data_IF_384724595274
#
_entry.id   IF_384724595274
#
_cell.length_a   1.000
_cell.length_b   1.000
_cell.length_c   1.000
_cell.angle_alpha   90.00
_cell.angle_beta   90.00
_cell.angle_gamma   90.00
#
_symmetry.space_group_name_H-M   'P 1'
#
loop_
_entity.id
_entity.type
_entity.pdbx_description
1 polymer ?
#
# COMPACT_ATOMS: atom_id res chain seq x y z
N UNK A 1 52.64 -34.45 11.60
CA UNK A 1 50.92 -34.49 10.74
C UNK A 1 50.72 -35.10 12.37
N UNK A 2 50.24 -34.43 13.13
CA UNK A 2 49.12 -33.54 13.25
C UNK A 2 48.45 -32.14 14.31
N UNK A 3 48.44 -31.07 13.44
CA UNK A 3 48.06 -29.68 14.22
C UNK A 3 46.56 -29.33 13.72
N UNK A 4 45.69 -30.05 14.62
CA UNK A 4 44.57 -30.00 14.17
C UNK A 4 43.81 -30.68 15.36
N UNK A 5 43.19 -29.84 16.39
CA UNK A 5 42.37 -30.04 17.65
C UNK A 5 42.27 -28.94 18.48
N UNK A 6 42.89 -27.75 18.28
CA UNK A 6 42.54 -26.73 19.58
C UNK A 6 42.30 -25.46 18.81
N UNK A 7 41.01 -25.04 18.25
CA UNK A 7 40.89 -23.89 17.77
C UNK A 7 39.30 -23.72 17.20
N UNK A 8 38.19 -24.56 17.69
CA UNK A 8 37.01 -24.42 17.18
C UNK A 8 35.61 -24.26 18.00
N UNK A 9 36.06 -23.43 19.40
CA UNK A 9 34.48 -23.67 20.12
C UNK A 9 34.39 -22.39 20.61
N UNK A 10 35.17 -21.52 20.54
CA UNK A 10 35.13 -20.30 21.49
C UNK A 10 34.43 -19.27 20.37
N UNK A 11 34.71 -19.16 19.41
CA UNK A 11 33.91 -18.13 18.33
C UNK A 11 33.13 -17.45 17.72
N UNK A 12 31.93 -18.96 17.78
CA UNK A 12 30.77 -18.77 17.06
C UNK A 12 29.54 -18.12 18.23
N UNK A 13 30.06 -17.80 19.70
CA UNK A 13 28.86 -17.53 19.97
C UNK A 13 28.61 -16.15 20.44
N UNK A 14 29.63 -15.41 20.45
CA UNK A 14 30.05 -13.86 20.58
C UNK A 14 28.94 -13.29 18.96
N UNK A 15 28.56 -14.19 18.03
CA UNK A 15 28.44 -13.22 16.48
C UNK A 15 26.91 -13.62 16.64
N UNK A 16 26.44 -15.02 17.37
CA UNK A 16 24.49 -14.91 17.47
C UNK A 16 24.41 -13.97 18.17
N UNK A 17 25.14 -12.86 19.31
CA UNK A 17 24.34 -12.41 20.36
C UNK A 17 23.89 -11.18 19.60
N UNK A 18 25.31 -10.43 18.83
CA UNK A 18 25.05 -9.31 18.32
C UNK A 18 24.22 -9.16 16.85
N UNK A 19 24.07 -10.34 16.28
CA UNK A 19 22.76 -9.98 15.24
C UNK A 19 21.37 -10.40 15.74
N UNK A 20 21.25 -10.87 16.82
CA UNK A 20 19.76 -10.87 17.71
C UNK A 20 19.45 -9.75 18.31
N UNK A 21 20.37 -8.23 18.69
CA UNK A 21 19.95 -7.29 18.62
C UNK A 21 19.35 -6.02 17.46
N UNK A 22 19.76 -6.42 16.59
CA UNK A 22 19.43 -5.63 15.33
C UNK A 22 17.91 -5.99 14.72
N UNK A 23 17.46 -7.33 14.90
CA UNK A 23 16.12 -8.05 14.79
C UNK A 23 15.17 -7.56 15.95
N UNK A 24 15.02 -7.07 16.97
CA UNK A 24 14.12 -6.39 17.82
C UNK A 24 13.77 -4.84 17.77
N UNK A 25 14.45 -4.35 16.95
CA UNK A 25 14.39 -2.61 16.77
C UNK A 25 13.29 -2.08 15.44
N UNK A 26 12.40 -3.00 14.98
CA UNK A 26 11.52 -2.92 14.32
C UNK A 26 10.38 -2.67 15.06
N UNK A 27 9.93 -1.21 16.22
CA UNK A 27 9.12 -0.50 16.81
C UNK A 27 7.96 -0.62 15.93
N UNK A 28 7.31 -1.46 16.77
CA UNK A 28 5.84 -1.17 16.33
C UNK A 28 5.42 0.15 16.65
N UNK A 29 6.22 0.85 16.88
CA UNK A 29 5.32 2.24 16.92
C UNK A 29 5.54 3.38 15.86
N UNK A 30 6.31 2.81 14.36
CA UNK A 30 6.61 3.39 13.68
C UNK A 30 5.44 3.84 13.01
N UNK A 31 5.21 5.29 12.27
CA UNK A 31 4.02 5.51 11.83
C UNK A 31 3.38 4.80 10.55
N UNK A 32 4.53 3.83 9.91
CA UNK A 32 4.05 3.15 8.68
C UNK A 32 3.60 1.85 9.26
N UNK A 33 3.97 1.00 10.55
CA UNK A 33 3.39 -0.17 10.89
C UNK A 33 1.95 0.56 11.48
N UNK A 34 1.60 2.06 12.14
CA UNK A 34 -0.03 2.16 12.26
C UNK A 34 -1.03 2.06 11.30
N UNK A 35 -0.01 2.73 10.22
CA UNK A 35 -1.26 2.68 9.10
C UNK A 35 -1.65 1.34 8.60
N UNK A 36 -0.64 0.29 8.48
CA UNK A 36 -1.02 -1.01 8.03
C UNK A 36 -1.74 -1.86 9.17
N UNK A 37 -1.88 -1.86 10.64
CA UNK A 37 -2.52 -2.14 11.29
C UNK A 37 -4.13 -1.30 11.50
N UNK A 38 -3.77 -0.23 11.10
CA UNK A 38 -5.59 0.51 11.04
C UNK A 38 -6.34 0.22 9.62
N UNK A 39 -5.51 -0.28 8.37
CA UNK A 39 -5.88 -0.68 7.55
C UNK A 39 -6.57 -2.12 7.46
N UNK A 40 -5.85 -2.95 8.32
CA UNK A 40 -6.44 -4.69 8.89
C UNK A 40 -7.70 -4.38 10.03
N UNK A 41 -7.42 -3.48 10.46
CA UNK A 41 -8.63 -3.27 11.72
C UNK A 41 -9.93 -2.69 10.57
N UNK A 42 -9.54 -1.54 10.06
CA UNK A 42 -10.68 -1.21 9.63
C UNK A 42 -11.52 -2.55 8.11
N UNK A 43 -10.88 -2.93 7.90
CA UNK A 43 -11.11 -3.83 6.73
C UNK A 43 -12.00 -4.81 7.95
N UNK A 44 -11.85 -5.46 8.96
CA UNK A 44 -12.24 -5.86 10.15
C UNK A 44 -13.23 -5.91 10.83
N UNK A 45 -13.44 -4.15 10.90
CA UNK A 45 -14.84 -3.48 11.05
C UNK A 45 -15.82 -3.84 9.95
N UNK A 46 -15.24 -3.68 8.62
CA UNK A 46 -16.31 -3.84 7.31
C UNK A 46 -17.02 -5.29 7.97
N UNK A 47 -15.71 -5.92 7.05
CA UNK A 47 -16.65 -7.37 7.36
C UNK A 47 -17.42 -8.31 8.67
N UNK A 48 -17.21 -7.35 9.72
CA UNK A 48 -18.07 -7.09 10.83
C UNK A 48 -19.84 -6.31 10.95
N UNK A 49 -19.37 -5.72 9.66
CA UNK A 49 -20.43 -4.49 9.40
C UNK A 49 -21.79 -4.59 8.08
N UNK A 50 -21.39 -6.27 7.62
CA UNK A 50 -21.95 -6.39 6.72
C UNK A 50 -23.36 -6.96 7.12
N UNK A 51 -24.67 -6.51 6.84
CA UNK A 51 -25.78 -7.38 7.10
C UNK A 51 -25.88 -8.94 6.77
N UNK A 52 -26.39 -9.55 8.02
CA UNK A 52 -26.72 -11.08 8.54
C UNK A 52 -27.41 -11.91 7.36
N UNK A 53 -27.27 -12.40 7.03
CA UNK A 53 -28.47 -13.69 6.10
C UNK A 53 -30.00 -13.38 6.10
N UNK A 54 -30.10 -13.01 7.53
CA UNK A 54 -31.68 -12.87 7.80
C UNK A 54 -32.08 -11.41 7.17
N UNK A 55 -31.11 -10.51 6.85
CA UNK A 55 -31.32 -9.42 7.02
C UNK A 55 -32.00 -8.83 5.22
N UNK A 56 -32.87 -8.01 5.06
CA UNK A 56 -33.17 -8.14 3.34
C UNK A 56 -31.80 -7.56 2.93
N UNK A 57 -31.99 -8.11 1.36
CA UNK A 57 -30.45 -7.20 0.80
C UNK A 57 -30.14 -6.21 0.79
N UNK A 58 -29.52 -5.36 0.62
CA UNK A 58 -29.06 -3.97 0.04
C UNK A 58 -29.04 -3.88 -1.28
N UNK A 59 -30.31 -2.23 -1.11
CA UNK A 59 -30.93 -2.29 -2.45
C UNK A 59 -29.85 -2.28 -3.68
N UNK A 60 -29.95 -2.53 -4.87
CA UNK A 60 -28.82 -2.31 -5.81
C UNK A 60 -28.50 -1.06 -5.90
N UNK A 61 -26.97 -1.12 -6.12
CA UNK A 61 -26.27 0.00 -6.41
C UNK A 61 -26.89 0.94 -7.56
N UNK A 62 -27.03 2.12 -7.37
CA UNK A 62 -27.09 3.13 -8.40
C UNK A 62 -25.79 3.14 -9.25
N UNK A 63 -26.44 2.92 -10.53
CA UNK A 63 -25.09 3.29 -11.41
C UNK A 63 -24.62 5.16 -11.52
N UNK A 64 -23.36 5.07 -11.77
CA UNK A 64 -22.71 6.37 -11.72
C UNK A 64 -22.81 6.79 -12.99
N UNK A 65 -23.80 8.21 -12.84
CA UNK A 65 -23.37 9.21 -13.99
C UNK A 65 -22.63 9.51 -14.60
N UNK A 66 -22.48 8.76 -15.98
CA UNK A 66 -21.35 9.40 -16.49
C UNK A 66 -21.52 10.22 -17.57
N UNK A 67 -20.53 11.20 -17.40
CA UNK A 67 -20.90 12.30 -18.58
C UNK A 67 -20.76 11.81 -19.82
N UNK A 68 -22.06 12.29 -20.76
CA UNK A 68 -22.36 11.78 -22.21
C UNK A 68 -21.54 12.84 -23.12
N UNK A 69 -20.70 13.35 -22.61
CA UNK A 69 -19.84 14.07 -24.07
C UNK A 69 -18.44 13.64 -23.43
N UNK A 70 -17.17 13.05 -24.76
CA UNK A 70 -16.15 12.56 -24.60
C UNK A 70 -15.38 13.94 -24.58
N UNK A 71 -15.30 14.69 -23.19
CA UNK A 71 -14.53 15.53 -23.00
C UNK A 71 -12.96 14.79 -22.70
N UNK A 72 -12.08 15.60 -23.74
CA UNK A 72 -10.53 15.13 -23.81
C UNK A 72 -10.10 14.88 -22.22
N UNK A 73 -9.76 13.60 -21.90
CA UNK A 73 -8.89 13.87 -20.51
C UNK A 73 -7.69 14.66 -20.65
N UNK A 74 -7.00 14.98 -19.15
CA UNK A 74 -6.08 16.14 -18.97
C UNK A 74 -4.81 15.79 -19.44
N UNK A 75 -4.29 14.48 -19.87
CA UNK A 75 -3.50 14.28 -20.45
C UNK A 75 -3.39 14.24 -22.14
N UNK A 76 -4.55 13.90 -22.56
CA UNK A 76 -5.10 13.54 -23.65
C UNK A 76 -4.16 14.82 -25.17
N UNK A 77 -4.02 14.60 -26.40
CA UNK A 77 -3.77 16.09 -27.25
C UNK A 77 -4.79 17.00 -27.06
N UNK A 78 -4.84 18.19 -26.93
CA UNK A 78 -5.94 19.22 -27.25
C UNK A 78 -6.18 19.05 -28.21
N UNK A 79 -7.84 19.18 -28.56
CA UNK A 79 -8.34 19.22 -29.82
C UNK A 79 -8.23 20.74 -30.65
N UNK A 80 -7.57 21.77 -29.81
CA UNK A 80 -7.31 23.02 -30.41
C UNK A 80 -6.46 22.70 -31.65
N UNK A 81 -5.54 21.70 -31.29
CA UNK A 81 -4.66 21.70 -32.73
C UNK A 81 -3.22 22.15 -32.03
N UNK A 82 -3.02 22.59 -30.81
CA UNK A 82 -1.79 23.34 -30.41
C UNK A 82 -0.90 21.68 -30.56
N UNK A 83 -1.09 20.56 -30.81
CA UNK A 83 0.03 19.79 -30.08
C UNK A 83 0.16 19.51 -28.52
N UNK A 84 -0.39 20.06 -28.07
CA UNK A 84 -0.47 20.31 -26.02
C UNK A 84 -0.56 18.81 -25.77
N UNK A 85 -0.63 18.81 -24.49
CA UNK A 85 -1.98 18.04 -23.71
C UNK A 85 -2.91 18.85 -23.33
N UNK A 86 -4.15 18.47 -22.86
CA UNK A 86 -5.09 19.29 -22.67
C UNK A 86 -4.88 20.51 -21.90
N UNK A 87 -4.51 19.62 -20.23
CA UNK A 87 -3.75 20.63 -19.32
C UNK A 87 -3.19 21.24 -19.15
N UNK A 88 -1.86 21.41 -20.62
CA UNK A 88 -1.28 22.13 -20.59
C UNK A 88 -1.47 23.30 -21.89
N UNK A 89 -3.22 23.20 -22.43
CA UNK A 89 -3.19 24.24 -23.10
C UNK A 89 -4.39 24.73 -23.06
N UNK A 90 -5.90 24.30 -23.25
CA UNK A 90 -6.91 24.72 -23.08
C UNK A 90 -8.12 24.56 -21.98
N UNK A 91 -7.19 23.25 -20.79
CA UNK A 91 -7.61 23.38 -19.67
C UNK A 91 -7.00 24.57 -18.57
N UNK A 92 -5.77 25.06 -19.40
CA UNK A 92 -5.63 26.22 -18.42
C UNK A 92 -5.99 27.44 -18.91
N UNK A 93 -6.87 27.81 -19.94
CA UNK A 93 -7.09 28.67 -20.37
C UNK A 93 -9.11 28.82 -20.15
N UNK A 94 -9.33 27.68 -20.14
CA UNK A 94 -10.45 27.66 -19.77
C UNK A 94 -10.90 28.10 -18.16
#
# INVERSE_FOLDING_TARGET
>A
MDFALVGQRLGVKLHAEFHNERASAVSKDDRFSRHYERQREAREQARKGLPGEDEPPLPPPVEPIKNSKAEPGRNDPCPCGSGKKYKQCCLKKD
#
